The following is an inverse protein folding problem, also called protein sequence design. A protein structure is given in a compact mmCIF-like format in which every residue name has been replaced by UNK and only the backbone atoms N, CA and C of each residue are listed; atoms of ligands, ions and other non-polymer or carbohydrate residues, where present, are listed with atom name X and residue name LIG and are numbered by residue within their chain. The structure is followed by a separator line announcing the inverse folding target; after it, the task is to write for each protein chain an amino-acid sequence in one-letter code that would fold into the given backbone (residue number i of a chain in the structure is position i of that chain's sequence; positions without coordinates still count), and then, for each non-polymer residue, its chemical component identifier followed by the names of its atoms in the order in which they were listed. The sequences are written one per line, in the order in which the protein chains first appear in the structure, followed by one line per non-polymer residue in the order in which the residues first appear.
data_IF_627606637586
#
_entry.id   IF_627606637586
#
_cell.length_a   1.000
_cell.length_b   1.000
_cell.length_c   1.000
_cell.angle_alpha   90.00
_cell.angle_beta   90.00
_cell.angle_gamma   90.00
#
_symmetry.space_group_name_H-M   'P 1'
#
loop_
_entity.id
_entity.type
_entity.pdbx_description
1 polymer ?
#
# COMPACT_ATOMS: atom_id res chain seq x y z
N UNK A 1 31.22 -1.33 -17.91
CA UNK A 1 30.84 -0.07 -16.85
C UNK A 1 30.50 -1.09 -14.90
N UNK A 2 31.87 -0.88 -14.32
CA UNK A 2 31.51 -1.66 -13.16
C UNK A 2 32.17 -0.87 -12.01
N UNK A 3 31.28 0.21 -11.72
CA UNK A 3 31.48 1.15 -10.31
C UNK A 3 30.43 2.01 -9.65
N UNK A 4 30.04 1.00 -8.46
CA UNK A 4 29.16 1.72 -7.45
C UNK A 4 28.85 1.34 -6.16
N UNK A 5 29.03 -0.30 -6.33
CA UNK A 5 28.24 -1.24 -5.73
C UNK A 5 29.41 -1.29 -4.45
N UNK A 6 30.33 -1.48 -4.72
CA UNK A 6 31.65 -1.57 -3.56
C UNK A 6 31.78 0.11 -2.52
N UNK A 7 31.59 1.14 -2.92
CA UNK A 7 31.92 2.41 -2.08
C UNK A 7 31.17 2.11 -0.88
N UNK A 8 29.72 1.74 -1.28
CA UNK A 8 28.41 1.83 -0.23
C UNK A 8 29.04 0.88 1.10
N UNK A 9 29.62 -0.19 1.05
CA UNK A 9 30.28 -1.35 2.06
C UNK A 9 31.13 -0.76 2.63
N UNK A 10 31.97 -0.06 2.45
CA UNK A 10 33.66 0.68 2.93
C UNK A 10 32.86 1.63 4.06
N UNK A 11 31.67 2.40 3.99
CA UNK A 11 31.38 3.56 4.89
C UNK A 11 30.21 3.15 6.03
N UNK A 12 29.50 1.82 6.09
CA UNK A 12 29.06 1.64 7.62
C UNK A 12 29.07 0.28 7.91
N UNK A 13 29.89 -0.53 7.27
CA UNK A 13 30.40 -2.00 8.03
C UNK A 13 28.93 -2.93 8.02
N UNK A 14 27.74 -2.27 7.60
CA UNK A 14 26.51 -2.87 7.59
C UNK A 14 26.20 -3.79 6.25
N UNK A 15 26.48 -5.55 6.63
CA UNK A 15 26.30 -6.31 5.84
C UNK A 15 24.65 -6.14 6.09
N UNK A 16 24.13 -5.92 4.61
CA UNK A 16 22.52 -5.81 4.53
C UNK A 16 22.83 -7.08 3.44
N UNK A 17 21.54 -8.14 3.71
CA UNK A 17 20.81 -9.06 2.86
C UNK A 17 20.87 -9.05 2.01
N UNK A 18 21.59 -10.09 0.98
CA UNK A 18 21.78 -10.18 -0.38
C UNK A 18 20.16 -9.85 -0.91
N UNK A 19 19.42 -10.64 -0.51
CA UNK A 19 17.95 -11.08 -0.87
C UNK A 19 17.14 -10.57 0.39
N UNK A 20 16.10 -10.03 -0.05
CA UNK A 20 15.12 -9.40 0.83
C UNK A 20 13.73 -10.65 0.32
N UNK A 21 13.63 -11.57 0.85
CA UNK A 21 12.85 -12.29 0.50
C UNK A 21 11.32 -11.79 1.28
N UNK A 22 10.39 -11.67 0.98
CA UNK A 22 8.52 -11.78 1.39
C UNK A 22 7.74 -12.18 0.73
N UNK A 23 6.99 -13.31 1.08
CA UNK A 23 6.00 -13.82 0.59
C UNK A 23 6.41 -14.66 -0.73
N UNK A 24 7.34 -15.51 -0.58
CA UNK A 24 8.35 -16.01 -1.31
C UNK A 24 8.97 -14.65 -2.68
N UNK A 25 8.68 -13.45 -2.83
CA UNK A 25 9.35 -12.73 -3.67
C UNK A 25 10.44 -11.95 -3.19
N UNK A 26 11.46 -11.86 -4.32
CA UNK A 26 12.39 -10.99 -3.64
C UNK A 26 12.37 -9.74 -4.17
N UNK A 27 12.24 -8.97 -3.17
CA UNK A 27 11.91 -7.36 -3.13
C UNK A 27 12.98 -6.70 -3.46
N UNK A 28 14.26 -7.26 -3.35
CA UNK A 28 15.21 -6.16 -3.77
C UNK A 28 14.94 -6.31 -5.62
N UNK A 29 15.08 -7.36 -6.31
CA UNK A 29 14.54 -7.34 -7.41
C UNK A 29 13.61 -6.67 -8.06
N UNK A 30 12.58 -6.32 -7.49
CA UNK A 30 11.14 -5.98 -7.86
C UNK A 30 11.55 -4.93 -8.87
N UNK A 31 10.88 -4.96 -9.65
CA UNK A 31 10.91 -3.81 -11.16
C UNK A 31 10.35 -2.80 -11.16
N UNK A 32 10.64 -1.55 -10.83
CA UNK A 32 10.25 -0.42 -10.73
C UNK A 32 10.82 0.71 -11.59
N UNK A 33 9.84 1.59 -12.15
CA UNK A 33 10.38 2.79 -13.20
C UNK A 33 11.44 3.84 -11.83
N UNK A 34 11.10 4.43 -10.94
CA UNK A 34 11.84 4.89 -9.96
C UNK A 34 11.67 4.81 -8.40
N UNK A 35 13.07 5.36 -7.74
CA UNK A 35 12.50 4.72 -6.42
C UNK A 35 11.32 5.17 -5.62
N UNK A 36 10.81 6.07 -5.77
CA UNK A 36 9.44 6.46 -4.91
C UNK A 36 8.39 5.48 -5.59
N UNK A 37 8.29 4.81 -7.06
CA UNK A 37 7.33 4.10 -6.97
C UNK A 37 7.97 2.88 -6.81
N UNK A 38 8.86 2.23 -6.69
CA UNK A 38 9.89 1.18 -5.97
C UNK A 38 9.39 1.11 -4.17
N UNK A 39 9.61 2.52 -3.84
CA UNK A 39 8.80 2.32 -2.55
C UNK A 39 7.33 2.52 -2.16
N UNK A 40 6.32 2.77 -2.82
CA UNK A 40 4.96 2.66 -2.60
C UNK A 40 4.62 1.21 -3.42
N UNK A 41 5.18 0.57 -4.03
CA UNK A 41 4.98 -0.57 -4.74
C UNK A 41 5.50 -1.83 -3.79
N UNK A 42 6.30 -1.52 -2.69
CA UNK A 42 7.12 -2.48 -1.56
C UNK A 42 5.79 -2.32 -0.44
N UNK A 43 5.92 -1.12 0.18
CA UNK A 43 4.56 -0.76 1.00
C UNK A 43 3.47 -1.38 0.99
N UNK A 44 2.77 -1.68 -0.60
CA UNK A 44 1.65 -2.61 -0.85
C UNK A 44 1.51 -3.69 -1.02
N UNK A 45 3.22 -4.27 -1.05
CA UNK A 45 3.03 -5.88 -0.62
C UNK A 45 3.32 -5.73 0.53
N UNK A 46 3.75 -5.45 1.19
CA UNK A 46 3.87 -5.84 3.02
C UNK A 46 3.01 -5.37 3.54
N UNK A 47 1.91 -4.44 3.63
CA UNK A 47 0.71 -3.95 3.95
C UNK A 47 -0.72 -3.73 3.48
N UNK A 48 -1.47 -4.39 4.12
CA UNK A 48 -2.75 -4.32 3.33
C UNK A 48 -3.29 -2.84 3.50
N UNK A 49 -4.63 -2.77 2.43
CA UNK A 49 -5.06 -1.28 2.46
C UNK A 49 -5.50 -1.17 4.24
N UNK A 50 -6.15 -2.10 4.35
CA UNK A 50 -6.77 -1.67 6.02
C UNK A 50 -6.23 -1.63 6.83
N UNK A 51 -4.85 -2.50 6.70
CA UNK A 51 -3.51 -1.80 7.45
C UNK A 51 -3.28 -0.32 7.63
N UNK A 52 -2.78 0.22 6.23
CA UNK A 52 -2.63 1.56 6.32
C UNK A 52 -3.66 2.59 6.38
N UNK A 53 -4.58 2.39 6.54
CA UNK A 53 -5.65 2.98 6.51
C UNK A 53 -6.23 3.23 8.03
N UNK A 54 -5.61 2.22 8.50
CA UNK A 54 -5.93 2.35 10.20
C UNK A 54 -4.99 2.43 10.88
N UNK A 55 -3.41 2.56 10.61
CA UNK A 55 -2.37 3.06 11.25
C UNK A 55 -1.65 3.91 10.83
N UNK A 56 -1.09 4.66 12.40
CA UNK A 56 -0.02 5.73 12.30
C UNK A 56 1.30 5.49 12.14
N UNK A 57 1.85 6.05 11.31
CA UNK A 57 2.88 5.84 10.60
C UNK A 57 4.08 6.00 12.24
N UNK A 58 3.96 7.03 12.83
CA UNK A 58 4.60 7.24 13.89
C UNK A 58 4.07 7.54 15.48
N UNK A 59 4.27 6.95 16.50
CA UNK A 59 3.75 7.36 17.94
C UNK A 59 3.76 8.50 17.79
N UNK A 60 1.99 8.90 17.94
CA UNK A 60 1.31 9.70 18.25
C UNK A 60 0.20 9.79 19.43
N UNK A 61 0.63 9.99 20.27
CA UNK A 61 -0.44 9.83 21.83
C UNK A 61 -1.75 9.95 21.17
N UNK A 62 -1.74 11.22 20.32
CA UNK A 62 -2.89 11.32 20.29
C UNK A 62 -4.29 10.65 19.51
N UNK A 63 -3.96 9.94 19.04
CA UNK A 63 -4.66 9.04 18.03
C UNK A 63 -4.35 7.58 18.69
N UNK A 64 -5.19 6.81 19.31
CA UNK A 64 -5.19 5.21 20.08
C UNK A 64 -5.23 4.30 18.49
N UNK A 65 -4.35 4.60 17.39
CA UNK A 65 -4.38 3.51 16.46
C UNK A 65 -3.35 2.89 16.38
N UNK A 66 -3.41 1.43 15.98
CA UNK A 66 -2.51 0.53 16.26
C UNK A 66 -0.79 1.09 14.95
N UNK A 67 0.00 0.58 15.51
CA UNK A 67 1.62 0.83 14.70
C UNK A 67 1.29 -0.06 13.63
N UNK A 68 2.59 0.58 13.01
CA UNK A 68 2.67 -0.42 11.46
C UNK A 68 3.72 -1.59 11.92
N UNK A 69 3.45 -2.58 11.92
CA UNK A 69 4.56 -4.08 11.92
C UNK A 69 5.61 -3.51 11.59
N UNK A 70 6.61 -3.48 12.82
CA UNK A 70 8.49 -2.97 12.99
C UNK A 70 8.99 -4.23 12.04
N UNK A 71 8.43 -5.50 12.24
CA UNK A 71 9.47 -6.23 11.42
C UNK A 71 8.85 -6.28 10.11
N UNK A 72 8.03 -5.98 9.24
CA UNK A 72 7.54 -5.84 8.19
C UNK A 72 8.45 -4.33 7.68
N UNK A 73 8.40 -3.43 8.79
CA UNK A 73 9.25 -2.13 8.28
C UNK A 73 10.66 -2.11 8.51
N UNK A 74 11.41 -3.15 9.06
CA UNK A 74 12.67 -3.69 8.65
C UNK A 74 12.67 -4.71 7.32
N UNK A 75 11.65 -4.99 6.85
CA UNK A 75 11.69 -5.37 5.36
C UNK A 75 11.70 -4.27 4.20
N UNK A 76 11.09 -3.38 4.95
CA UNK A 76 11.10 -2.11 3.63
C UNK A 76 12.33 -1.88 3.57
N UNK A 77 13.16 -1.20 4.68
CA UNK A 77 14.56 -0.43 5.17
C UNK A 77 15.31 -1.32 3.91
N UNK A 78 15.47 -2.51 4.90
CA UNK A 78 16.65 -3.74 3.82
C UNK A 78 16.31 -3.72 2.52
N UNK A 79 15.01 -3.55 1.94
CA UNK A 79 14.71 -4.39 0.62
C UNK A 79 15.10 -2.88 -0.16
N UNK A 80 14.94 -1.46 0.31
CA UNK A 80 15.30 -0.36 -0.15
C UNK A 80 16.48 0.01 -0.22
N UNK A 81 17.45 0.21 0.87
CA UNK A 81 18.70 0.39 1.39
C UNK A 81 19.41 -0.23 0.33
N UNK A 82 19.28 -2.06 0.30
CA UNK A 82 19.82 -2.95 -0.90
C UNK A 82 19.91 -1.77 -2.19
N UNK A 83 18.47 -1.85 -2.84
CA UNK A 83 18.48 -1.45 -4.05
C UNK A 83 19.18 -0.23 -4.40
N UNK A 84 18.78 0.95 -3.85
CA UNK A 84 19.01 2.60 -4.11
C UNK A 84 19.89 3.15 -3.15
N UNK A 85 20.61 2.38 -2.20
CA UNK A 85 21.73 3.08 -1.53
C UNK A 85 21.28 4.40 -0.71
N UNK A 86 19.76 4.40 -0.49
CA UNK A 86 19.23 5.96 0.34
C UNK A 86 20.37 5.76 1.99
N UNK A 87 20.54 7.07 1.87
CA UNK A 87 21.41 7.41 3.26
C UNK A 87 20.42 7.74 4.17
N UNK A 88 21.10 7.19 5.82
CA UNK A 88 20.25 7.72 7.04
C UNK A 88 19.50 9.18 6.82
N UNK A 89 20.10 10.01 6.38
CA UNK A 89 19.55 11.78 6.44
C UNK A 89 18.61 11.66 5.31
N UNK A 90 18.61 11.02 4.05
CA UNK A 90 17.24 10.90 3.47
C UNK A 90 16.39 9.89 3.91
N UNK A 91 16.51 9.17 4.97
CA UNK A 91 15.53 8.01 5.07
C UNK A 91 13.93 8.27 5.45
N UNK A 92 14.12 8.69 6.65
CA UNK A 92 13.07 9.88 7.20
C UNK A 92 11.81 10.77 5.73
N UNK A 93 12.48 11.29 5.19
CA UNK A 93 11.84 12.09 4.08
C UNK A 93 11.36 11.31 2.97
N UNK A 94 12.38 10.15 2.23
CA UNK A 94 11.75 9.15 0.84
C UNK A 94 10.68 8.50 2.30
N UNK A 95 10.97 7.65 3.21
CA UNK A 95 10.00 6.77 4.01
C UNK A 95 8.63 7.69 4.09
N UNK A 96 8.74 8.85 4.75
CA UNK A 96 7.11 9.67 4.48
C UNK A 96 6.92 10.06 3.39
N UNK A 97 7.41 10.53 2.14
CA UNK A 97 7.09 10.26 0.82
C UNK A 97 6.16 9.45 0.26
N UNK A 98 6.74 8.05 0.21
CA UNK A 98 6.00 7.05 0.19
C UNK A 98 4.92 6.58 0.43
N UNK A 99 5.15 6.27 2.14
CA UNK A 99 3.77 6.15 2.73
C UNK A 99 2.30 7.50 2.29
N UNK A 100 3.07 8.77 2.62
CA UNK A 100 1.94 9.50 2.20
C UNK A 100 1.13 8.92 0.97
N UNK A 101 1.83 9.08 0.34
CA UNK A 101 1.17 8.79 -1.45
C UNK A 101 0.77 7.58 -1.53
N UNK A 102 1.24 6.53 -0.46
CA UNK A 102 0.45 5.31 -0.90
C UNK A 102 -0.69 5.46 -0.07
N UNK A 103 -0.86 6.11 1.03
CA UNK A 103 -2.18 6.04 1.49
C UNK A 103 -3.06 6.72 1.45
N UNK A 104 -2.58 8.31 0.65
CA UNK A 104 -3.79 9.38 -0.02
C UNK A 104 -4.41 8.41 -1.76
N UNK A 105 -4.01 7.31 -2.05
CA UNK A 105 -3.70 6.52 -3.08
C UNK A 105 -4.90 5.48 -2.54
N UNK A 106 -4.54 4.44 -1.52
CA UNK A 106 -5.42 3.27 -0.89
C UNK A 106 -6.61 4.19 -0.72
N UNK A 107 -6.55 5.45 0.06
CA UNK A 107 -7.84 5.98 0.93
C UNK A 107 -8.71 6.11 -0.72
N UNK A 108 -8.16 6.95 -1.69
CA UNK A 108 -9.25 7.23 -2.96
C UNK A 108 -9.45 6.08 -3.39
N UNK A 109 -8.82 4.69 -3.25
CA UNK A 109 -9.18 3.42 -3.99
C UNK A 109 -10.38 3.10 -2.95
N UNK A 110 -10.36 3.05 -1.85
CA UNK A 110 -11.31 2.72 -0.94
C UNK A 110 -12.85 3.34 -0.79
N UNK A 111 -12.75 4.73 -1.43
CA UNK A 111 -13.66 5.76 -1.44
C UNK A 111 -14.38 5.25 -2.82
N UNK A 112 -13.35 5.42 -3.76
CA UNK A 112 -13.98 4.67 -5.59
C UNK A 112 -14.79 3.37 -5.07
N UNK A 113 -14.21 2.63 -4.95
CA UNK A 113 -14.77 1.37 -4.20
C UNK A 113 -16.56 1.22 -3.43
N UNK A 114 -16.53 1.82 -2.45
CA UNK A 114 -17.36 2.24 -1.57
C UNK A 114 -18.32 2.59 -2.71
N UNK A 115 -18.12 4.01 -3.35
CA UNK A 115 -19.29 4.11 -4.37
C UNK A 115 -19.77 4.10 -5.21
N UNK A 116 -19.50 2.87 -5.71
CA UNK A 116 -19.32 1.85 -6.93
C UNK A 116 -20.07 0.65 -6.27
N UNK A 117 -20.34 0.65 -5.19
CA UNK A 117 -20.80 -0.36 -4.27
C UNK A 117 -22.27 -0.22 -4.00
N UNK A 118 -22.53 1.38 -3.41
CA UNK A 118 -23.76 1.92 -3.26
C UNK A 118 -24.64 1.95 -4.98
N UNK A 119 -23.90 2.26 -5.40
CA UNK A 119 -24.54 2.68 -7.05
C UNK A 119 -24.93 1.40 -7.57
N UNK A 120 -24.48 0.11 -7.22
CA UNK A 120 -24.91 -1.04 -7.64
C UNK A 120 -26.10 -1.29 -7.34
N UNK A 121 -25.91 -1.43 -5.69
CA UNK A 121 -26.71 -1.62 -4.41
C UNK A 121 -28.47 -0.69 -4.84
N UNK A 122 -28.12 0.49 -5.06
CA UNK A 122 -29.25 1.44 -5.83
C UNK A 122 -30.10 0.95 -7.18
N UNK A 123 -29.33 0.22 -7.88
CA UNK A 123 -29.44 -0.27 -9.59
C UNK A 123 -30.34 -1.41 -8.61
N UNK A 124 -29.56 -2.23 -8.40
CA UNK A 124 -30.46 -3.80 -7.62
C UNK A 124 -31.67 -3.30 -7.05
N UNK A 125 -32.07 -2.79 -5.91
CA UNK A 125 -32.78 -2.01 -5.24
C UNK A 125 -34.16 -1.48 -6.58
N UNK A 126 -33.56 -0.94 -7.39
CA UNK A 126 -35.21 -0.25 -8.19
C UNK A 126 -35.22 -1.37 -9.44
N UNK A 127 -34.33 -2.50 -9.30
CA UNK A 127 -34.52 -3.39 -10.47
C UNK A 127 -35.82 -4.13 -9.82
N UNK A 128 -35.55 -4.71 -8.24
CA UNK A 128 -36.42 -5.40 -7.35
C UNK A 128 -37.89 -4.31 -7.23
N UNK A 129 -37.81 -3.06 -7.05
CA UNK A 129 -39.11 -2.62 -6.54
C UNK A 129 -39.27 -2.24 -8.41
N UNK A 130 -39.01 -2.13 -9.64
CA UNK A 130 -39.71 -2.18 -10.87
C UNK A 130 -40.55 -3.83 -10.83
N UNK A 131 -39.89 -4.88 -10.97
CA UNK A 131 -40.51 -6.02 -10.84
C UNK A 131 -41.77 -6.94 -10.22
N UNK A 132 -42.03 -6.08 -8.76
CA UNK A 132 -42.32 -5.95 -7.78
C UNK A 132 -43.85 -5.62 -8.35
N UNK A 133 -44.49 -4.86 -9.29
CA UNK A 133 -45.65 -5.14 -9.15
C UNK A 133 -45.80 -4.90 -10.86
N UNK A 134 -46.54 -6.30 -10.96
CA UNK A 134 -47.76 -6.97 -12.03
C UNK A 134 -48.81 -6.27 -11.74
N UNK A 135 -49.61 -5.66 -12.70
CA UNK A 135 -50.90 -5.35 -12.81
C UNK A 135 -51.66 -6.32 -12.38
N UNK A 136 -52.61 -6.16 -11.46
CA UNK A 136 -53.73 -7.06 -11.28
C UNK A 136 -54.48 -7.00 -12.33
N UNK A 137 -54.53 -8.02 -13.01
CA UNK A 137 -55.85 -7.95 -14.50
C UNK A 137 -56.93 -7.81 -13.48
N UNK A 138 -57.51 -6.89 -13.36
CA UNK A 138 -59.35 -7.14 -13.80
C UNK A 138 -60.11 -7.82 -14.33
N UNK A 139 -60.36 -9.12 -13.73
CA UNK A 139 -61.09 -9.89 -14.30
C UNK A 139 -62.78 -9.78 -14.09
N UNK A 140 -62.63 -9.01 -15.08
CA UNK A 140 -64.60 -9.11 -15.50
C UNK A 140 -65.11 -10.02 -16.47
N UNK A 141 -65.58 -11.25 -15.59
CA UNK A 141 -67.02 -11.74 -16.19
C UNK A 141 -67.25 -12.76 -15.29
#
# INVERSE_FOLDING_TARGET
MQTNTDEFKAETGEQFPTEVIFNGEDLVHHHARDHQQYGRDLIKKLFSVNELASSILLPNDKYKRPHLDIARMSVFKNAVRRKYKISAQKWDEFFQKCMHRTLTQCLCDIRKKLKAQQQLQQAADEQQATYGQQPQQATTN
#
